data_IF_833589862803
#
_entry.id   IF_833589862803
#
_cell.length_a   1.000
_cell.length_b   1.000
_cell.length_c   1.000
_cell.angle_alpha   90.00
_cell.angle_beta   90.00
_cell.angle_gamma   90.00
#
_symmetry.space_group_name_H-M   'P 1'
#
loop_
_entity.id
_entity.type
_entity.pdbx_description
1 polymer ?
2 water ?
#
# COMPACT_ATOMS: atom_id res chain seq x y z
N UNK A 11 38.55 -17.22 -1.23
CA UNK A 11 37.15 -16.79 -1.52
C UNK A 11 36.73 -17.04 -2.97
N UNK A 12 35.45 -17.33 -3.15
CA UNK A 12 34.81 -17.42 -4.46
C UNK A 12 34.03 -16.13 -4.68
N UNK A 13 33.52 -15.95 -5.90
CA UNK A 13 32.75 -14.75 -6.25
C UNK A 13 31.38 -14.75 -5.58
N UNK A 14 31.01 -13.62 -4.99
CA UNK A 14 29.67 -13.45 -4.40
C UNK A 14 28.64 -13.14 -5.48
N UNK A 15 27.39 -13.51 -5.20
CA UNK A 15 26.29 -13.20 -6.12
C UNK A 15 26.04 -11.68 -6.22
N UNK A 16 25.47 -11.23 -7.35
CA UNK A 16 24.99 -9.83 -7.48
C UNK A 16 24.11 -9.38 -6.29
N UNK A 17 23.25 -10.29 -5.83
CA UNK A 17 22.34 -10.05 -4.70
C UNK A 17 23.05 -9.84 -3.37
N UNK A 18 24.08 -10.64 -3.10
CA UNK A 18 24.90 -10.48 -1.88
C UNK A 18 25.74 -9.20 -1.94
N UNK A 19 26.25 -8.91 -3.13
CA UNK A 19 26.98 -7.66 -3.35
C UNK A 19 26.06 -6.47 -3.12
N UNK A 20 24.85 -6.54 -3.67
CA UNK A 20 23.88 -5.45 -3.52
C UNK A 20 23.42 -5.18 -2.08
N UNK A 21 23.15 -6.27 -1.35
CA UNK A 21 22.69 -6.19 0.03
C UNK A 21 23.79 -5.70 0.97
N UNK A 22 25.05 -6.00 0.61
CA UNK A 22 26.20 -5.47 1.32
C UNK A 22 26.38 -3.95 1.09
N UNK A 23 26.11 -3.48 -0.13
CA UNK A 23 26.22 -2.04 -0.43
C UNK A 23 25.09 -1.23 0.24
N UNK A 24 23.91 -1.83 0.33
CA UNK A 24 22.81 -1.23 1.10
C UNK A 24 23.18 -1.07 2.57
N UNK A 25 23.68 -2.14 3.19
CA UNK A 25 24.02 -2.11 4.62
C UNK A 25 25.04 -1.04 4.97
N UNK A 26 25.94 -0.73 4.04
CA UNK A 26 26.89 0.39 4.20
C UNK A 26 26.24 1.75 3.96
N UNK A 27 25.37 1.85 2.95
CA UNK A 27 24.72 3.11 2.59
C UNK A 27 23.61 3.56 3.55
N UNK A 28 22.86 2.62 4.11
CA UNK A 28 21.65 2.94 4.88
C UNK A 28 22.00 3.43 6.30
N UNK A 29 21.50 4.62 6.63
CA UNK A 29 21.58 5.18 7.97
C UNK A 29 20.44 6.19 8.21
N UNK A 30 19.93 6.25 9.43
CA UNK A 30 18.86 7.19 9.79
C UNK A 30 19.27 8.64 9.50
N UNK A 31 18.28 9.52 9.24
CA UNK A 31 18.64 10.92 9.01
C UNK A 31 19.13 11.61 10.29
N UNK A 32 19.73 12.78 10.07
CA UNK A 32 20.37 13.60 11.12
C UNK A 32 19.37 14.10 12.15
N UNK A 33 18.22 14.57 11.63
CA UNK A 33 17.08 14.98 12.44
C UNK A 33 15.99 13.93 12.27
N UNK A 34 15.53 13.33 13.38
CA UNK A 34 14.52 12.24 13.36
C UNK A 34 13.15 12.67 13.85
N UNK A 35 12.12 12.10 13.23
CA UNK A 35 10.73 12.25 13.70
C UNK A 35 10.65 11.71 15.14
N UNK A 36 9.82 12.35 15.96
CA UNK A 36 9.46 11.81 17.28
C UNK A 36 8.09 11.14 17.26
N UNK A 37 7.15 11.72 16.51
CA UNK A 37 5.74 11.35 16.59
C UNK A 37 5.12 11.38 15.19
N UNK A 38 4.48 10.28 14.80
CA UNK A 38 3.82 10.18 13.50
C UNK A 38 2.36 9.79 13.76
N UNK A 39 1.43 10.48 13.09
CA UNK A 39 0.00 10.09 13.13
C UNK A 39 -0.43 9.51 11.79
N UNK A 40 -1.18 8.42 11.86
CA UNK A 40 -1.55 7.61 10.67
C UNK A 40 -3.03 7.26 10.73
N UNK A 41 -3.71 7.41 9.60
CA UNK A 41 -5.09 6.97 9.44
C UNK A 41 -5.48 6.92 7.98
N UNK A 42 -6.65 6.38 7.62
CA UNK A 42 -7.67 5.87 8.55
C UNK A 42 -8.19 4.46 8.24
N UNK A 43 -7.66 3.76 7.25
CA UNK A 43 -8.18 2.42 6.96
C UNK A 43 -7.45 1.31 7.72
N UNK A 44 -8.22 0.36 8.23
CA UNK A 44 -7.74 -0.69 9.08
C UNK A 44 -8.76 -1.83 9.20
N UNK A 45 -8.27 -3.05 9.24
CA UNK A 45 -9.12 -4.24 9.34
C UNK A 45 -8.31 -5.43 9.78
N UNK A 46 -8.98 -6.57 9.92
CA UNK A 46 -8.29 -7.83 10.17
C UNK A 46 -8.54 -8.76 8.98
N UNK A 47 -7.45 -9.18 8.32
CA UNK A 47 -7.50 -10.16 7.28
C UNK A 47 -7.41 -11.53 7.92
N UNK A 48 -8.36 -12.39 7.56
CA UNK A 48 -8.39 -13.77 8.00
C UNK A 48 -8.19 -14.60 6.74
N UNK A 49 -7.07 -15.32 6.68
CA UNK A 49 -6.72 -16.13 5.50
C UNK A 49 -7.00 -17.58 5.87
N UNK A 50 -7.81 -18.24 5.06
CA UNK A 50 -8.38 -19.55 5.38
C UNK A 50 -8.62 -20.30 4.09
N UNK A 51 -8.48 -21.63 4.13
CA UNK A 51 -8.92 -22.47 3.00
C UNK A 51 -10.43 -22.32 2.83
N UNK A 52 -10.83 -21.91 1.63
CA UNK A 52 -12.23 -21.71 1.36
C UNK A 52 -13.07 -22.98 1.48
N UNK A 53 -12.59 -24.07 0.90
CA UNK A 53 -13.27 -25.37 0.99
C UNK A 53 -13.44 -25.76 2.47
N UNK A 54 -12.37 -25.65 3.26
CA UNK A 54 -12.47 -25.97 4.69
C UNK A 54 -13.50 -25.13 5.43
N UNK A 55 -13.57 -23.84 5.10
CA UNK A 55 -14.51 -22.96 5.80
C UNK A 55 -15.93 -23.36 5.49
N UNK A 56 -16.20 -23.52 4.22
CA UNK A 56 -17.54 -23.87 3.79
C UNK A 56 -17.94 -25.22 4.40
N UNK A 57 -17.02 -26.17 4.38
CA UNK A 57 -17.27 -27.45 5.03
C UNK A 57 -17.56 -27.21 6.50
N UNK A 58 -16.78 -26.33 7.14
CA UNK A 58 -16.94 -26.03 8.56
C UNK A 58 -18.25 -25.35 8.90
N UNK A 59 -18.89 -24.68 7.93
CA UNK A 59 -20.23 -24.12 8.09
C UNK A 59 -21.32 -25.17 7.93
N UNK A 60 -20.94 -26.41 7.63
CA UNK A 60 -21.90 -27.49 7.46
C UNK A 60 -22.49 -27.54 6.06
N UNK A 61 -21.77 -27.08 5.07
CA UNK A 61 -22.30 -26.99 3.70
C UNK A 61 -21.82 -28.17 2.87
N UNK A 62 -22.72 -28.81 2.13
CA UNK A 62 -22.35 -29.81 1.13
C UNK A 62 -22.10 -29.06 -0.18
N UNK A 63 -21.32 -29.66 -1.10
CA UNK A 63 -21.02 -28.92 -2.34
C UNK A 63 -22.26 -28.77 -3.22
N UNK A 64 -22.59 -27.54 -3.59
CA UNK A 64 -23.73 -27.25 -4.45
C UNK A 64 -23.28 -27.05 -5.89
N UNK A 65 -23.66 -25.91 -6.48
CA UNK A 65 -23.30 -25.55 -7.84
C UNK A 65 -22.49 -24.30 -7.83
N UNK A 66 -21.63 -24.17 -8.82
CA UNK A 66 -20.91 -22.93 -9.02
C UNK A 66 -21.89 -21.97 -9.71
N UNK A 67 -22.01 -20.77 -9.16
CA UNK A 67 -22.90 -19.77 -9.72
C UNK A 67 -22.52 -18.40 -9.18
N UNK A 68 -22.29 -17.44 -10.07
CA UNK A 68 -21.88 -16.10 -9.66
C UNK A 68 -23.05 -15.38 -9.05
N UNK A 69 -22.75 -14.53 -8.06
CA UNK A 69 -23.70 -13.61 -7.46
C UNK A 69 -23.03 -12.27 -7.26
N UNK A 70 -23.64 -11.21 -7.79
CA UNK A 70 -23.11 -9.84 -7.66
C UNK A 70 -22.94 -9.36 -6.19
N UNK A 71 -23.93 -9.64 -5.36
CA UNK A 71 -23.88 -9.40 -3.92
C UNK A 71 -24.15 -10.76 -3.23
N UNK A 72 -23.45 -11.05 -2.14
CA UNK A 72 -23.72 -12.25 -1.33
C UNK A 72 -24.68 -11.89 -0.22
N UNK A 73 -25.88 -12.43 -0.27
CA UNK A 73 -26.86 -12.19 0.79
C UNK A 73 -26.91 -13.29 1.84
N UNK A 74 -26.22 -14.40 1.59
CA UNK A 74 -26.45 -15.64 2.33
C UNK A 74 -25.29 -16.59 2.21
N UNK A 75 -25.25 -17.57 3.12
CA UNK A 75 -24.31 -18.71 3.00
C UNK A 75 -24.38 -19.42 1.64
N UNK A 76 -25.58 -19.56 1.12
CA UNK A 76 -25.82 -20.14 -0.24
C UNK A 76 -25.08 -19.33 -1.29
N UNK A 77 -25.34 -18.01 -1.30
CA UNK A 77 -24.71 -17.12 -2.25
C UNK A 77 -23.20 -17.23 -2.16
N UNK A 78 -22.68 -17.23 -0.93
CA UNK A 78 -21.24 -17.36 -0.70
C UNK A 78 -20.71 -18.65 -1.30
N UNK A 79 -21.32 -19.75 -0.91
CA UNK A 79 -20.89 -21.04 -1.45
C UNK A 79 -20.91 -21.05 -2.98
N UNK A 80 -22.04 -20.61 -3.54
CA UNK A 80 -22.22 -20.62 -5.00
C UNK A 80 -21.22 -19.74 -5.77
N UNK A 81 -20.97 -18.51 -5.31
CA UNK A 81 -19.96 -17.67 -5.96
C UNK A 81 -18.56 -18.18 -5.75
N UNK A 82 -18.25 -18.67 -4.53
CA UNK A 82 -16.93 -19.25 -4.27
C UNK A 82 -16.65 -20.41 -5.23
N UNK A 83 -17.60 -21.33 -5.32
CA UNK A 83 -17.44 -22.48 -6.23
C UNK A 83 -17.25 -22.04 -7.67
N UNK A 84 -17.97 -20.99 -8.08
CA UNK A 84 -17.85 -20.42 -9.43
C UNK A 84 -16.42 -19.97 -9.72
N UNK A 85 -15.83 -19.17 -8.82
CA UNK A 85 -14.47 -18.68 -9.02
C UNK A 85 -13.41 -19.76 -8.78
N UNK A 86 -13.65 -20.65 -7.82
CA UNK A 86 -12.75 -21.81 -7.60
C UNK A 86 -12.65 -22.66 -8.86
N UNK A 87 -13.76 -22.83 -9.56
CA UNK A 87 -13.78 -23.56 -10.84
C UNK A 87 -12.97 -22.89 -11.92
N UNK A 88 -12.94 -21.56 -11.92
CA UNK A 88 -12.13 -20.80 -12.87
C UNK A 88 -10.68 -20.63 -12.44
N UNK A 89 -10.37 -20.87 -11.16
CA UNK A 89 -9.05 -20.55 -10.60
C UNK A 89 -8.83 -19.05 -10.58
N UNK A 90 -9.91 -18.27 -10.44
CA UNK A 90 -9.88 -16.80 -10.62
C UNK A 90 -10.13 -16.04 -9.32
N UNK A 91 -9.62 -14.82 -9.29
CA UNK A 91 -9.77 -13.92 -8.18
C UNK A 91 -11.14 -13.28 -8.24
N UNK A 92 -11.72 -13.03 -7.08
CA UNK A 92 -12.87 -12.16 -6.99
C UNK A 92 -13.00 -11.58 -5.60
N UNK A 93 -13.81 -10.53 -5.52
CA UNK A 93 -14.15 -9.93 -4.27
C UNK A 93 -15.62 -9.54 -4.24
N UNK A 94 -16.25 -9.73 -3.08
CA UNK A 94 -17.64 -9.46 -2.92
C UNK A 94 -17.96 -8.76 -1.60
N UNK A 95 -19.10 -8.08 -1.58
CA UNK A 95 -19.74 -7.58 -0.39
C UNK A 95 -20.76 -8.61 0.06
N UNK A 96 -20.80 -8.87 1.37
CA UNK A 96 -21.76 -9.75 1.99
C UNK A 96 -22.73 -8.88 2.77
N UNK A 97 -24.02 -8.99 2.45
CA UNK A 97 -25.00 -7.96 2.81
C UNK A 97 -25.65 -8.15 4.18
N UNK A 98 -25.79 -9.39 4.62
CA UNK A 98 -26.40 -9.67 5.89
C UNK A 98 -25.39 -9.48 7.04
N UNK A 99 -25.56 -8.42 7.80
CA UNK A 99 -24.61 -8.06 8.85
C UNK A 99 -24.42 -9.18 9.89
N UNK A 100 -25.53 -9.70 10.41
CA UNK A 100 -25.48 -10.66 11.52
C UNK A 100 -24.91 -11.96 11.01
N UNK A 101 -25.38 -12.43 9.84
CA UNK A 101 -24.84 -13.66 9.24
C UNK A 101 -23.37 -13.55 8.97
N UNK A 102 -22.95 -12.40 8.44
CA UNK A 102 -21.52 -12.16 8.26
C UNK A 102 -20.71 -12.23 9.57
N UNK A 103 -21.25 -11.68 10.65
CA UNK A 103 -20.56 -11.74 11.97
C UNK A 103 -20.31 -13.21 12.35
N UNK A 104 -21.31 -14.06 12.19
CA UNK A 104 -21.18 -15.51 12.49
C UNK A 104 -20.22 -16.25 11.58
N UNK A 105 -20.15 -15.89 10.30
CA UNK A 105 -19.20 -16.52 9.37
C UNK A 105 -17.76 -16.08 9.64
N UNK A 106 -17.56 -14.77 9.86
CA UNK A 106 -16.25 -14.25 10.17
C UNK A 106 -15.77 -14.82 11.49
N UNK A 107 -16.67 -14.95 12.45
CA UNK A 107 -16.32 -15.58 13.74
C UNK A 107 -15.90 -17.02 13.54
N UNK A 108 -16.65 -17.75 12.72
CA UNK A 108 -16.32 -19.15 12.38
C UNK A 108 -14.96 -19.24 11.68
N UNK A 109 -14.65 -18.29 10.79
CA UNK A 109 -13.37 -18.32 10.06
C UNK A 109 -12.21 -17.96 10.96
N UNK A 110 -12.38 -16.88 11.71
CA UNK A 110 -11.38 -16.45 12.65
C UNK A 110 -11.09 -17.50 13.76
N UNK A 111 -12.10 -18.24 14.19
CA UNK A 111 -11.89 -19.26 15.25
C UNK A 111 -11.46 -20.62 14.70
N UNK A 112 -11.45 -20.79 13.39
CA UNK A 112 -11.12 -22.06 12.76
C UNK A 112 -9.64 -22.34 12.99
N UNK A 113 -9.32 -23.53 13.56
CA UNK A 113 -7.92 -23.82 13.86
C UNK A 113 -7.02 -23.74 12.60
N UNK A 114 -5.90 -23.04 12.70
CA UNK A 114 -5.00 -22.90 11.57
C UNK A 114 -5.23 -21.71 10.65
N UNK A 115 -6.40 -21.09 10.71
CA UNK A 115 -6.61 -19.80 10.06
C UNK A 115 -5.58 -18.78 10.49
N UNK A 116 -5.09 -17.99 9.55
CA UNK A 116 -4.10 -16.94 9.82
C UNK A 116 -4.80 -15.60 9.94
N UNK A 117 -4.34 -14.77 10.86
CA UNK A 117 -4.91 -13.45 11.12
C UNK A 117 -3.81 -12.42 10.90
N UNK A 118 -4.12 -11.33 10.22
CA UNK A 118 -3.15 -10.32 9.84
C UNK A 118 -3.77 -8.96 9.99
N UNK A 119 -2.94 -8.01 10.44
CA UNK A 119 -3.23 -6.60 10.36
C UNK A 119 -3.48 -6.24 8.88
N UNK A 120 -4.59 -5.58 8.62
CA UNK A 120 -4.94 -5.13 7.28
C UNK A 120 -5.24 -3.63 7.25
N UNK A 121 -5.35 -3.09 6.04
CA UNK A 121 -5.62 -1.68 5.82
C UNK A 121 -4.34 -0.87 5.71
N UNK A 122 -4.22 -0.07 4.65
CA UNK A 122 -3.02 0.70 4.33
C UNK A 122 -2.48 1.49 5.54
N UNK A 123 -3.37 2.20 6.21
CA UNK A 123 -3.00 3.04 7.34
C UNK A 123 -2.49 2.22 8.53
N UNK A 124 -3.20 1.12 8.85
CA UNK A 124 -2.79 0.24 9.95
C UNK A 124 -1.46 -0.44 9.66
N UNK A 125 -1.30 -0.87 8.41
CA UNK A 125 -0.03 -1.47 7.98
C UNK A 125 1.12 -0.45 8.08
N UNK A 126 0.89 0.78 7.61
CA UNK A 126 1.87 1.86 7.77
C UNK A 126 2.23 2.08 9.24
N UNK A 127 1.23 2.27 10.08
CA UNK A 127 1.40 2.43 11.52
C UNK A 127 2.22 1.34 12.18
N UNK A 128 1.94 0.12 11.78
CA UNK A 128 2.62 -1.06 12.27
C UNK A 128 4.11 -1.04 11.90
N UNK A 129 4.42 -0.68 10.65
CA UNK A 129 5.83 -0.60 10.22
C UNK A 129 6.59 0.46 11.01
N UNK A 130 6.04 1.68 11.09
CA UNK A 130 6.63 2.76 11.90
C UNK A 130 6.85 2.34 13.35
N UNK A 131 5.89 1.62 13.90
CA UNK A 131 5.92 1.23 15.30
C UNK A 131 7.02 0.22 15.66
N UNK A 132 7.59 -0.47 14.66
CA UNK A 132 8.76 -1.34 14.89
C UNK A 132 9.97 -0.60 15.53
N UNK A 133 10.09 0.71 15.32
CA UNK A 133 11.16 1.53 15.94
C UNK A 133 10.65 2.11 17.23
N UNK A 134 11.31 1.82 18.35
CA UNK A 134 10.83 2.26 19.67
C UNK A 134 11.01 3.75 19.98
N UNK A 135 11.94 4.42 19.29
CA UNK A 135 12.12 5.88 19.46
C UNK A 135 11.19 6.73 18.61
N UNK A 136 10.23 6.09 17.92
CA UNK A 136 9.19 6.80 17.18
C UNK A 136 7.86 6.44 17.78
N UNK A 137 7.08 7.45 18.17
CA UNK A 137 5.76 7.21 18.76
C UNK A 137 4.66 7.33 17.71
N UNK A 138 3.87 6.27 17.60
CA UNK A 138 2.83 6.17 16.60
C UNK A 138 1.43 6.29 17.21
N UNK A 139 0.61 7.16 16.61
CA UNK A 139 -0.82 7.22 16.81
C UNK A 139 -1.51 6.66 15.56
N UNK A 140 -2.47 5.75 15.76
CA UNK A 140 -3.23 5.12 14.66
C UNK A 140 -4.72 5.28 14.88
N UNK A 141 -5.45 5.85 13.91
CA UNK A 141 -6.91 5.79 13.87
C UNK A 141 -7.46 4.97 12.69
N UNK A 142 -8.61 4.35 12.96
CA UNK A 142 -9.33 3.54 11.99
C UNK A 142 -10.27 2.62 12.73
N UNK A 143 -10.97 1.74 12.00
CA UNK A 143 -11.98 0.90 12.66
C UNK A 143 -11.33 -0.24 13.41
N UNK A 144 -10.92 0.03 14.64
CA UNK A 144 -10.08 -0.87 15.41
C UNK A 144 -10.90 -1.48 16.53
N UNK A 145 -11.28 -2.75 16.35
CA UNK A 145 -11.92 -3.58 17.36
C UNK A 145 -10.90 -4.34 18.20
N UNK A 146 -11.38 -5.21 19.10
CA UNK A 146 -10.50 -5.90 20.06
C UNK A 146 -9.48 -6.83 19.43
N UNK A 147 -9.84 -7.48 18.33
CA UNK A 147 -8.88 -8.35 17.64
C UNK A 147 -7.75 -7.60 16.95
N UNK A 148 -8.09 -6.55 16.20
CA UNK A 148 -7.08 -5.71 15.58
C UNK A 148 -6.20 -5.02 16.64
N UNK A 149 -6.80 -4.60 17.75
CA UNK A 149 -6.01 -3.94 18.80
C UNK A 149 -4.98 -4.90 19.39
N UNK A 150 -5.41 -6.15 19.61
CA UNK A 150 -4.55 -7.25 20.06
C UNK A 150 -3.43 -7.51 19.05
N UNK A 151 -3.79 -7.58 17.78
CA UNK A 151 -2.81 -7.78 16.68
C UNK A 151 -1.81 -6.66 16.51
N UNK A 152 -2.21 -5.42 16.79
CA UNK A 152 -1.32 -4.28 16.62
C UNK A 152 -0.18 -4.32 17.64
N UNK A 153 0.94 -3.73 17.25
CA UNK A 153 2.13 -3.61 18.11
C UNK A 153 1.76 -2.80 19.34
N UNK A 154 2.26 -3.21 20.50
CA UNK A 154 1.95 -2.51 21.77
C UNK A 154 2.33 -1.03 21.79
N UNK A 155 3.34 -0.64 21.02
CA UNK A 155 3.78 0.76 20.98
C UNK A 155 2.83 1.69 20.21
N UNK A 156 1.89 1.11 19.47
CA UNK A 156 0.89 1.89 18.72
C UNK A 156 -0.20 2.37 19.67
N UNK A 157 -0.40 3.70 19.70
CA UNK A 157 -1.44 4.30 20.51
C UNK A 157 -2.67 4.52 19.63
N UNK A 158 -3.79 3.98 20.08
CA UNK A 158 -5.08 4.17 19.43
C UNK A 158 -5.90 4.98 20.41
N UNK A 159 -6.30 6.21 20.03
CA UNK A 159 -7.22 6.98 20.86
C UNK A 159 -8.43 6.11 21.26
N UNK A 160 -8.87 6.17 22.54
CA UNK A 160 -10.08 5.43 22.92
C UNK A 160 -11.28 5.73 22.01
N UNK A 161 -11.36 6.97 21.49
CA UNK A 161 -12.36 7.35 20.50
C UNK A 161 -12.40 6.46 19.28
N UNK A 162 -11.24 5.93 18.87
CA UNK A 162 -11.13 5.10 17.68
C UNK A 162 -11.27 3.60 17.95
N UNK A 163 -11.52 3.23 19.21
CA UNK A 163 -11.76 1.83 19.57
C UNK A 163 -13.26 1.52 19.52
N UNK A 164 -13.58 0.37 18.95
CA UNK A 164 -14.99 -0.06 18.77
C UNK A 164 -15.17 -1.52 19.20
N UNK A 165 -16.43 -1.92 19.33
CA UNK A 165 -16.77 -3.24 19.86
C UNK A 165 -16.43 -4.37 18.88
N UNK A 166 -16.69 -4.15 17.59
CA UNK A 166 -16.47 -5.17 16.55
C UNK A 166 -15.30 -4.79 15.65
N UNK A 167 -14.62 -5.78 15.10
CA UNK A 167 -13.64 -5.55 14.04
C UNK A 167 -14.30 -5.54 12.66
N UNK A 168 -13.55 -5.06 11.67
CA UNK A 168 -13.85 -5.22 10.26
C UNK A 168 -13.03 -6.40 9.79
N UNK A 169 -13.67 -7.55 9.66
CA UNK A 169 -12.99 -8.73 9.18
C UNK A 169 -13.08 -8.76 7.67
N UNK A 170 -11.96 -9.01 7.01
CA UNK A 170 -11.94 -9.34 5.61
C UNK A 170 -11.57 -10.80 5.47
N UNK A 171 -12.45 -11.58 4.90
CA UNK A 171 -12.24 -13.04 4.83
C UNK A 171 -11.61 -13.42 3.50
N UNK A 172 -10.42 -14.02 3.54
CA UNK A 172 -9.64 -14.33 2.35
C UNK A 172 -9.65 -15.87 2.17
N UNK A 173 -10.43 -16.34 1.20
CA UNK A 173 -10.69 -17.78 1.05
C UNK A 173 -9.82 -18.31 -0.09
N UNK A 174 -8.76 -19.00 0.29
CA UNK A 174 -7.77 -19.49 -0.67
C UNK A 174 -8.08 -20.90 -1.14
N UNK A 175 -7.63 -21.21 -2.36
CA UNK A 175 -7.62 -22.59 -2.86
C UNK A 175 -6.33 -22.81 -3.62
N UNK A 176 -5.88 -24.06 -3.63
CA UNK A 176 -4.65 -24.47 -4.25
C UNK A 176 -4.95 -25.00 -5.63
N UNK A 177 -3.97 -24.94 -6.52
CA UNK A 177 -4.09 -25.59 -7.84
C UNK A 177 -4.26 -27.08 -7.60
N UNK A 178 -5.24 -27.66 -8.27
CA UNK A 178 -5.56 -29.09 -8.11
C UNK A 178 -6.45 -29.47 -6.93
N UNK A 179 -6.83 -28.49 -6.10
CA UNK A 179 -7.69 -28.77 -4.95
C UNK A 179 -9.10 -29.17 -5.38
N UNK A 180 -9.73 -30.06 -4.61
CA UNK A 180 -11.00 -30.65 -4.98
C UNK A 180 -11.99 -30.60 -3.85
N UNK A 181 -13.25 -30.46 -4.21
CA UNK A 181 -14.32 -30.63 -3.25
C UNK A 181 -15.51 -31.16 -4.04
N UNK A 182 -15.83 -32.43 -3.83
CA UNK A 182 -16.81 -33.14 -4.64
C UNK A 182 -16.41 -33.01 -6.10
N UNK A 183 -17.34 -32.58 -6.96
CA UNK A 183 -17.02 -32.45 -8.39
C UNK A 183 -16.26 -31.18 -8.78
N UNK A 184 -15.79 -30.39 -7.81
CA UNK A 184 -15.11 -29.14 -8.13
C UNK A 184 -13.62 -29.37 -8.07
N UNK A 185 -12.89 -28.74 -8.98
CA UNK A 185 -11.43 -28.82 -9.00
C UNK A 185 -10.86 -27.50 -9.48
N UNK A 186 -9.98 -26.91 -8.69
CA UNK A 186 -9.36 -25.62 -9.05
C UNK A 186 -8.24 -25.82 -10.07
N UNK A 187 -8.34 -25.18 -11.26
CA UNK A 187 -7.22 -25.21 -12.22
C UNK A 187 -6.02 -24.30 -11.90
N UNK A 188 -6.20 -23.31 -11.02
CA UNK A 188 -5.08 -22.48 -10.52
C UNK A 188 -5.34 -22.12 -9.06
N UNK A 189 -4.27 -21.79 -8.34
CA UNK A 189 -4.38 -21.25 -7.00
C UNK A 189 -4.84 -19.81 -7.08
N UNK A 190 -5.82 -19.45 -6.25
CA UNK A 190 -6.31 -18.09 -6.18
C UNK A 190 -7.12 -17.87 -4.91
N UNK A 191 -7.80 -16.74 -4.80
CA UNK A 191 -8.57 -16.43 -3.61
C UNK A 191 -9.87 -15.66 -3.87
N UNK A 192 -10.82 -15.87 -2.99
CA UNK A 192 -12.09 -15.23 -3.00
C UNK A 192 -12.17 -14.46 -1.70
N UNK A 193 -12.41 -13.15 -1.81
CA UNK A 193 -12.43 -12.27 -0.63
C UNK A 193 -13.82 -11.70 -0.47
N UNK A 194 -14.32 -11.69 0.76
CA UNK A 194 -15.55 -11.00 1.06
C UNK A 194 -15.52 -10.31 2.41
N UNK A 195 -16.38 -9.30 2.55
CA UNK A 195 -16.45 -8.49 3.74
C UNK A 195 -17.80 -7.82 3.85
N UNK A 196 -18.04 -7.16 4.99
CA UNK A 196 -19.18 -6.31 5.20
C UNK A 196 -18.64 -5.07 5.91
N UNK A 197 -17.85 -4.30 5.15
CA UNK A 197 -17.05 -3.22 5.65
C UNK A 197 -17.55 -1.85 5.17
N UNK A 198 -18.46 -1.28 5.93
CA UNK A 198 -18.98 0.05 5.67
C UNK A 198 -18.08 1.14 6.23
N UNK A 199 -17.29 0.82 7.26
CA UNK A 199 -16.46 1.80 7.99
C UNK A 199 -15.35 2.34 7.12
N UNK A 200 -14.59 1.41 6.54
CA UNK A 200 -13.51 1.77 5.65
C UNK A 200 -14.01 2.37 4.32
N UNK A 201 -15.13 1.86 3.82
CA UNK A 201 -15.79 2.42 2.63
C UNK A 201 -16.17 3.89 2.75
N UNK A 202 -16.58 4.31 3.94
CA UNK A 202 -17.07 5.67 4.17
C UNK A 202 -16.06 6.58 4.84
N UNK A 203 -14.82 6.11 5.05
CA UNK A 203 -13.85 6.75 5.97
C UNK A 203 -14.53 7.28 7.26
N UNK A 204 -15.23 6.38 7.96
CA UNK A 204 -15.98 6.82 9.14
C UNK A 204 -15.13 7.30 10.32
N UNK A 205 -13.84 6.99 10.33
CA UNK A 205 -12.98 7.42 11.40
C UNK A 205 -12.16 8.68 11.05
N UNK A 206 -12.45 9.32 9.91
CA UNK A 206 -11.71 10.54 9.53
C UNK A 206 -11.84 11.66 10.55
N UNK A 207 -13.06 11.90 11.04
CA UNK A 207 -13.31 12.94 12.06
C UNK A 207 -12.55 12.69 13.36
N UNK A 208 -12.61 11.45 13.84
CA UNK A 208 -11.90 11.03 15.07
C UNK A 208 -10.39 11.20 14.89
N UNK A 209 -9.89 10.84 13.71
CA UNK A 209 -8.47 11.01 13.39
C UNK A 209 -8.04 12.47 13.41
N UNK A 210 -8.76 13.29 12.64
CA UNK A 210 -8.52 14.73 12.55
C UNK A 210 -8.56 15.31 13.96
N UNK A 211 -9.61 15.00 14.71
CA UNK A 211 -9.78 15.51 16.08
C UNK A 211 -8.62 15.16 17.03
N UNK A 212 -7.92 14.06 16.79
CA UNK A 212 -6.83 13.63 17.69
C UNK A 212 -5.48 14.27 17.41
N UNK A 213 -5.34 14.98 16.29
CA UNK A 213 -4.02 15.43 15.86
C UNK A 213 -3.47 16.55 16.75
N UNK A 214 -4.30 17.52 17.12
CA UNK A 214 -3.84 18.69 17.87
C UNK A 214 -3.14 18.29 19.18
N UNK A 215 -3.84 17.51 20.00
CA UNK A 215 -3.24 16.99 21.22
C UNK A 215 -1.93 16.25 20.95
N UNK A 216 -1.94 15.31 20.00
CA UNK A 216 -0.78 14.46 19.72
C UNK A 216 0.45 15.20 19.17
N UNK A 217 0.22 16.30 18.47
CA UNK A 217 1.31 17.09 17.88
C UNK A 217 2.23 16.21 16.99
N UNK A 218 1.66 15.58 15.97
CA UNK A 218 2.54 14.80 15.09
C UNK A 218 3.62 15.67 14.42
N UNK A 219 4.80 15.08 14.22
CA UNK A 219 5.81 15.58 13.30
C UNK A 219 5.49 15.25 11.85
N UNK A 220 4.76 14.16 11.65
CA UNK A 220 4.47 13.60 10.35
C UNK A 220 3.04 13.05 10.43
N UNK A 221 2.25 13.36 9.41
CA UNK A 221 0.91 12.86 9.30
C UNK A 221 0.88 12.01 8.04
N UNK A 222 0.34 10.81 8.15
CA UNK A 222 0.20 9.90 6.98
C UNK A 222 -1.26 9.54 6.82
N UNK A 223 -1.79 9.71 5.61
CA UNK A 223 -3.17 9.48 5.31
C UNK A 223 -3.30 8.43 4.21
N UNK A 224 -4.20 7.49 4.44
CA UNK A 224 -4.59 6.53 3.43
C UNK A 224 -6.05 6.16 3.62
N UNK A 225 -6.62 5.52 2.61
CA UNK A 225 -8.00 5.03 2.65
C UNK A 225 -8.96 5.69 1.68
N UNK A 226 -8.52 6.72 0.96
CA UNK A 226 -9.42 7.45 0.05
C UNK A 226 -9.96 6.53 -1.06
N UNK A 227 -9.06 5.73 -1.63
CA UNK A 227 -9.44 4.73 -2.66
C UNK A 227 -10.60 3.82 -2.24
N UNK A 228 -10.75 3.55 -0.95
CA UNK A 228 -11.84 2.72 -0.44
C UNK A 228 -13.23 3.32 -0.58
N UNK A 229 -13.31 4.63 -0.85
CA UNK A 229 -14.59 5.29 -1.10
C UNK A 229 -15.11 5.04 -2.51
N UNK A 230 -14.27 4.54 -3.40
CA UNK A 230 -14.70 4.01 -4.70
C UNK A 230 -16.01 3.25 -4.55
N UNK A 231 -17.02 3.67 -5.31
CA UNK A 231 -18.33 3.02 -5.30
C UNK A 231 -19.36 3.59 -4.34
N UNK A 232 -18.94 4.58 -3.51
CA UNK A 232 -19.85 5.34 -2.64
C UNK A 232 -20.37 6.59 -3.35
N UNK A 233 -21.42 7.19 -2.79
CA UNK A 233 -21.99 8.46 -3.25
C UNK A 233 -20.89 9.49 -3.54
N UNK A 234 -21.01 10.15 -4.71
CA UNK A 234 -20.10 11.20 -5.09
C UNK A 234 -20.14 12.36 -4.06
N UNK A 235 -21.33 12.68 -3.57
CA UNK A 235 -21.49 13.66 -2.50
C UNK A 235 -20.79 13.28 -1.18
N UNK A 236 -20.87 12.00 -0.80
CA UNK A 236 -20.12 11.50 0.35
C UNK A 236 -18.61 11.65 0.11
N UNK A 237 -18.15 11.26 -1.09
CA UNK A 237 -16.74 11.47 -1.44
C UNK A 237 -16.28 12.94 -1.35
N UNK A 238 -17.13 13.83 -1.85
CA UNK A 238 -16.84 15.26 -1.87
C UNK A 238 -16.76 15.82 -0.43
N UNK A 239 -17.72 15.44 0.41
CA UNK A 239 -17.67 15.79 1.85
C UNK A 239 -16.34 15.33 2.50
N UNK A 240 -15.90 14.11 2.22
CA UNK A 240 -14.69 13.57 2.85
C UNK A 240 -13.40 14.21 2.38
N UNK A 241 -13.30 14.45 1.06
CA UNK A 241 -12.14 15.15 0.51
C UNK A 241 -12.02 16.60 1.05
N UNK A 242 -13.15 17.28 1.25
CA UNK A 242 -13.15 18.60 1.86
C UNK A 242 -12.73 18.55 3.35
N UNK A 243 -13.20 17.53 4.07
CA UNK A 243 -12.75 17.25 5.45
C UNK A 243 -11.25 17.05 5.51
N UNK A 244 -10.71 16.27 4.57
CA UNK A 244 -9.25 16.07 4.47
C UNK A 244 -8.52 17.40 4.32
N UNK A 245 -8.95 18.21 3.35
CA UNK A 245 -8.23 19.44 2.98
C UNK A 245 -8.33 20.45 4.10
N UNK A 246 -9.52 20.57 4.70
CA UNK A 246 -9.71 21.46 5.85
C UNK A 246 -8.84 21.04 7.03
N UNK A 247 -8.84 19.75 7.35
CA UNK A 247 -8.03 19.24 8.45
C UNK A 247 -6.55 19.56 8.28
N UNK A 248 -6.03 19.34 7.08
CA UNK A 248 -4.63 19.60 6.79
C UNK A 248 -4.31 21.09 6.86
N UNK A 249 -5.20 21.96 6.44
CA UNK A 249 -4.95 23.41 6.58
C UNK A 249 -4.90 23.88 8.06
N UNK A 250 -5.48 23.09 8.97
CA UNK A 250 -5.39 23.34 10.41
C UNK A 250 -4.18 22.75 11.12
N UNK A 251 -3.45 21.86 10.47
CA UNK A 251 -2.22 21.31 11.04
C UNK A 251 -1.13 22.36 10.88
N UNK A 252 -0.26 22.55 11.91
CA UNK A 252 0.74 23.63 11.79
C UNK A 252 1.58 23.55 10.51
N UNK A 253 1.95 24.71 9.98
CA UNK A 253 2.76 24.80 8.76
C UNK A 253 4.08 24.05 8.94
N UNK A 254 4.55 23.42 7.88
CA UNK A 254 5.83 22.70 7.89
C UNK A 254 5.79 21.25 8.39
N UNK A 255 4.62 20.78 8.84
CA UNK A 255 4.41 19.36 9.19
C UNK A 255 4.10 18.64 7.88
N UNK A 256 5.00 17.76 7.43
CA UNK A 256 4.67 17.00 6.22
C UNK A 256 3.46 16.06 6.37
N UNK A 257 2.67 15.97 5.31
CA UNK A 257 1.57 15.01 5.17
C UNK A 257 1.89 14.13 3.97
N UNK A 258 1.92 12.81 4.19
CA UNK A 258 2.07 11.85 3.09
C UNK A 258 0.70 11.19 2.76
N UNK A 259 0.33 11.18 1.47
CA UNK A 259 -0.82 10.46 0.99
C UNK A 259 -0.36 9.15 0.35
N UNK A 260 -0.80 8.01 0.88
CA UNK A 260 -0.53 6.72 0.25
C UNK A 260 -1.73 6.32 -0.59
N UNK A 261 -1.51 6.28 -1.90
CA UNK A 261 -2.57 6.11 -2.85
C UNK A 261 -2.48 4.67 -3.35
N UNK A 262 -3.57 3.91 -3.26
CA UNK A 262 -3.63 2.53 -3.76
C UNK A 262 -4.91 2.28 -4.54
N UNK A 263 -5.06 1.06 -5.04
CA UNK A 263 -6.29 0.48 -5.61
C UNK A 263 -7.39 1.41 -6.12
N UNK A 264 -7.11 2.12 -7.21
CA UNK A 264 -8.04 3.06 -7.83
C UNK A 264 -8.47 2.55 -9.19
N UNK A 265 -9.76 2.65 -9.49
CA UNK A 265 -10.31 2.42 -10.82
C UNK A 265 -11.28 3.50 -11.31
N UNK A 266 -11.66 4.45 -10.45
CA UNK A 266 -12.62 5.50 -10.81
C UNK A 266 -11.88 6.79 -11.18
N UNK A 267 -12.11 7.30 -12.39
CA UNK A 267 -11.39 8.50 -12.87
C UNK A 267 -11.96 9.81 -12.29
N UNK A 268 -13.26 9.87 -12.05
CA UNK A 268 -13.83 11.07 -11.42
C UNK A 268 -13.16 11.28 -10.05
N UNK A 269 -13.04 10.20 -9.28
CA UNK A 269 -12.48 10.25 -7.93
C UNK A 269 -11.00 10.59 -7.98
N UNK A 270 -10.26 9.90 -8.86
CA UNK A 270 -8.82 10.14 -9.06
C UNK A 270 -8.52 11.58 -9.43
N UNK A 271 -9.28 12.08 -10.41
CA UNK A 271 -9.24 13.48 -10.82
C UNK A 271 -9.41 14.42 -9.62
N UNK A 272 -10.45 14.15 -8.82
CA UNK A 272 -10.76 14.95 -7.63
C UNK A 272 -9.65 14.91 -6.57
N UNK A 273 -9.07 13.73 -6.36
CA UNK A 273 -7.94 13.60 -5.44
C UNK A 273 -6.74 14.41 -5.93
N UNK A 274 -6.51 14.39 -7.24
CA UNK A 274 -5.40 15.14 -7.81
C UNK A 274 -5.66 16.64 -7.64
N UNK A 275 -6.84 17.09 -8.04
CA UNK A 275 -7.18 18.53 -7.98
C UNK A 275 -7.15 19.07 -6.54
N UNK A 276 -7.75 18.34 -5.60
CA UNK A 276 -7.96 18.83 -4.23
C UNK A 276 -6.88 18.47 -3.22
N UNK A 277 -6.53 17.18 -3.17
CA UNK A 277 -5.66 16.65 -2.09
C UNK A 277 -4.17 16.77 -2.39
N UNK A 278 -3.77 16.56 -3.64
CA UNK A 278 -2.36 16.68 -4.02
C UNK A 278 -1.69 18.01 -3.57
N UNK A 279 -2.33 19.18 -3.79
CA UNK A 279 -1.73 20.43 -3.29
C UNK A 279 -1.60 20.53 -1.76
N UNK A 280 -2.41 19.76 -1.04
CA UNK A 280 -2.41 19.77 0.43
C UNK A 280 -1.42 18.82 1.09
N UNK A 281 -0.70 18.03 0.31
CA UNK A 281 0.22 17.06 0.91
C UNK A 281 1.63 17.36 0.44
N UNK A 282 2.59 17.03 1.30
CA UNK A 282 3.99 17.16 0.99
C UNK A 282 4.48 15.99 0.17
N UNK A 283 3.92 14.80 0.42
CA UNK A 283 4.45 13.54 -0.10
C UNK A 283 3.35 12.62 -0.61
N UNK A 284 3.66 11.83 -1.63
CA UNK A 284 2.75 10.89 -2.26
C UNK A 284 3.46 9.56 -2.40
N UNK A 285 2.74 8.46 -2.23
CA UNK A 285 3.27 7.12 -2.41
C UNK A 285 2.32 6.27 -3.24
N UNK A 286 2.86 5.51 -4.20
CA UNK A 286 2.02 4.72 -5.11
C UNK A 286 2.83 3.72 -5.93
N UNK A 287 2.13 2.85 -6.65
CA UNK A 287 2.76 1.86 -7.49
C UNK A 287 2.50 2.10 -8.97
N UNK A 288 3.05 1.22 -9.81
CA UNK A 288 2.89 1.28 -11.25
C UNK A 288 1.43 1.40 -11.71
N UNK A 289 0.51 0.71 -11.03
CA UNK A 289 -0.90 0.67 -11.42
C UNK A 289 -1.55 2.05 -11.29
N UNK A 290 -1.37 2.66 -10.13
CA UNK A 290 -1.91 3.99 -9.85
C UNK A 290 -1.21 5.10 -10.65
N UNK A 291 0.10 4.96 -10.85
CA UNK A 291 0.87 5.91 -11.68
C UNK A 291 0.35 5.95 -13.11
N UNK A 292 0.27 4.80 -13.76
CA UNK A 292 -0.27 4.73 -15.12
C UNK A 292 -1.73 5.21 -15.16
N UNK A 293 -2.51 4.86 -14.13
CA UNK A 293 -3.90 5.32 -14.06
C UNK A 293 -3.99 6.85 -14.01
N UNK A 294 -3.10 7.49 -13.25
CA UNK A 294 -2.99 8.96 -13.23
C UNK A 294 -2.71 9.58 -14.59
N UNK A 295 -1.69 9.05 -15.26
CA UNK A 295 -1.34 9.48 -16.62
C UNK A 295 -2.48 9.26 -17.64
N UNK A 296 -3.28 8.21 -17.45
CA UNK A 296 -4.41 7.93 -18.34
C UNK A 296 -5.53 8.95 -18.21
N UNK A 297 -5.82 9.34 -16.97
CA UNK A 297 -6.86 10.33 -16.69
C UNK A 297 -6.54 11.69 -17.31
N UNK A 298 -5.38 12.25 -16.96
CA UNK A 298 -5.01 13.64 -17.32
C UNK A 298 -3.97 13.74 -18.45
N UNK A 299 -4.13 12.91 -19.49
CA UNK A 299 -3.33 13.00 -20.74
C UNK A 299 -1.80 13.03 -20.55
N UNK A 300 -1.32 12.39 -19.47
CA UNK A 300 0.09 12.46 -19.09
C UNK A 300 1.03 11.70 -20.04
N UNK A 301 2.35 11.89 -19.87
CA UNK A 301 3.41 11.41 -20.74
C UNK A 301 3.15 10.13 -21.55
N UNK A 302 2.60 9.09 -20.91
CA UNK A 302 2.35 7.82 -21.62
C UNK A 302 0.90 7.35 -21.43
N UNK A 303 -0.01 8.32 -21.43
CA UNK A 303 -1.46 8.09 -21.44
C UNK A 303 -1.85 7.04 -22.49
N UNK A 304 -1.24 7.16 -23.67
CA UNK A 304 -1.42 6.21 -24.79
C UNK A 304 -1.25 4.75 -24.38
N UNK A 305 -0.32 4.49 -23.46
CA UNK A 305 -0.11 3.15 -22.91
C UNK A 305 -1.34 2.67 -22.16
N UNK A 306 -1.86 1.52 -22.59
CA UNK A 306 -3.02 0.87 -21.99
C UNK A 306 -2.65 0.09 -20.71
N UNK A 307 -1.54 -0.64 -20.80
CA UNK A 307 -1.02 -1.46 -19.70
C UNK A 307 0.52 -1.50 -19.75
N UNK A 308 1.16 -1.71 -18.59
CA UNK A 308 2.61 -1.97 -18.57
C UNK A 308 2.82 -3.35 -19.16
N UNK A 309 3.82 -3.47 -20.02
CA UNK A 309 4.11 -4.71 -20.71
C UNK A 309 5.32 -5.35 -20.03
N UNK A 310 5.04 -6.04 -18.92
CA UNK A 310 6.08 -6.62 -18.06
C UNK A 310 6.52 -5.64 -16.99
N UNK A 311 7.83 -5.59 -16.73
CA UNK A 311 8.39 -4.56 -15.86
C UNK A 311 8.11 -3.20 -16.51
N UNK A 312 7.56 -2.25 -15.73
CA UNK A 312 7.41 -0.88 -16.26
C UNK A 312 8.74 -0.26 -16.65
N UNK A 313 8.78 0.39 -17.80
CA UNK A 313 9.98 1.06 -18.30
C UNK A 313 10.34 2.21 -17.37
N UNK A 314 11.58 2.24 -16.90
CA UNK A 314 12.01 3.24 -15.89
C UNK A 314 11.84 4.65 -16.43
N UNK A 315 12.28 4.87 -17.66
CA UNK A 315 12.15 6.19 -18.27
C UNK A 315 10.71 6.66 -18.32
N UNK A 316 9.82 5.78 -18.79
CA UNK A 316 8.38 6.06 -18.87
C UNK A 316 7.80 6.38 -17.49
N UNK A 317 8.18 5.59 -16.50
CA UNK A 317 7.82 5.85 -15.11
C UNK A 317 8.29 7.25 -14.69
N UNK A 318 9.57 7.53 -14.91
CA UNK A 318 10.16 8.80 -14.47
C UNK A 318 9.57 10.03 -15.17
N UNK A 319 9.21 9.89 -16.44
CA UNK A 319 8.48 10.95 -17.16
C UNK A 319 7.16 11.30 -16.48
N UNK A 320 6.43 10.27 -16.03
CA UNK A 320 5.14 10.48 -15.34
C UNK A 320 5.36 11.12 -13.97
N UNK A 321 6.35 10.65 -13.21
CA UNK A 321 6.66 11.27 -11.90
C UNK A 321 7.09 12.73 -12.06
N UNK A 322 7.96 12.98 -13.04
CA UNK A 322 8.40 14.33 -13.41
C UNK A 322 7.20 15.24 -13.69
N UNK A 323 6.37 14.81 -14.63
CA UNK A 323 5.13 15.48 -15.01
C UNK A 323 4.19 15.79 -13.84
N UNK A 324 4.03 14.86 -12.89
CA UNK A 324 3.21 15.09 -11.69
C UNK A 324 3.79 16.23 -10.85
N UNK A 325 5.09 16.17 -10.58
CA UNK A 325 5.70 17.24 -9.80
C UNK A 325 5.72 18.57 -10.58
N UNK A 326 5.77 18.52 -11.91
CA UNK A 326 5.67 19.74 -12.72
C UNK A 326 4.23 20.27 -12.81
N UNK A 327 3.26 19.39 -13.05
CA UNK A 327 1.86 19.79 -13.20
C UNK A 327 1.19 20.13 -11.87
N UNK A 328 1.57 19.39 -10.83
CA UNK A 328 0.87 19.43 -9.55
C UNK A 328 1.73 19.65 -8.31
N UNK A 329 3.05 19.71 -8.47
CA UNK A 329 3.95 19.91 -7.34
C UNK A 329 4.14 21.38 -7.02
N UNK A 330 4.95 21.64 -5.99
CA UNK A 330 5.24 23.01 -5.58
C UNK A 330 5.84 23.86 -6.71
N UNK A 331 5.38 25.10 -6.83
CA UNK A 331 5.89 26.08 -7.81
C UNK A 331 5.80 27.50 -7.23
N UNK A 332 6.47 28.44 -7.88
CA UNK A 332 6.41 29.84 -7.46
C UNK A 332 4.96 30.35 -7.44
N UNK A 333 4.19 29.94 -8.46
CA UNK A 333 2.83 30.43 -8.70
C UNK A 333 1.69 29.59 -8.09
N UNK A 334 1.94 28.30 -7.87
CA UNK A 334 0.88 27.31 -7.70
C UNK A 334 0.27 27.21 -6.30
N UNK A 335 1.10 27.32 -5.26
CA UNK A 335 0.65 27.07 -3.89
C UNK A 335 0.19 25.60 -3.70
N UNK A 336 0.98 24.70 -4.28
CA UNK A 336 0.92 23.26 -3.97
C UNK A 336 2.06 22.99 -2.98
N UNK A 337 1.90 22.00 -2.11
CA UNK A 337 2.94 21.61 -1.15
C UNK A 337 3.66 20.31 -1.55
N UNK A 338 3.29 19.74 -2.71
CA UNK A 338 3.79 18.42 -3.09
C UNK A 338 5.20 18.49 -3.66
N UNK A 339 6.14 17.90 -2.91
CA UNK A 339 7.56 17.91 -3.25
C UNK A 339 8.19 16.50 -3.31
N UNK A 340 7.40 15.45 -3.17
CA UNK A 340 7.96 14.11 -2.96
C UNK A 340 7.01 13.04 -3.44
N UNK A 341 7.55 12.06 -4.17
CA UNK A 341 6.80 10.90 -4.61
C UNK A 341 7.66 9.68 -4.39
N UNK A 342 7.20 8.74 -3.57
CA UNK A 342 7.87 7.47 -3.38
C UNK A 342 7.17 6.48 -4.29
N UNK A 343 7.79 6.19 -5.43
CA UNK A 343 7.27 5.19 -6.36
C UNK A 343 7.88 3.86 -6.02
N UNK A 344 7.02 2.83 -5.88
CA UNK A 344 7.47 1.47 -5.63
C UNK A 344 6.74 0.48 -6.54
N UNK A 345 7.51 -0.28 -7.33
CA UNK A 345 6.99 -1.40 -8.09
C UNK A 345 7.78 -2.67 -7.69
N UNK A 346 7.44 -3.80 -8.29
CA UNK A 346 7.94 -5.10 -7.79
C UNK A 346 9.48 -5.16 -7.81
N UNK A 347 10.09 -4.72 -8.91
CA UNK A 347 11.54 -4.97 -9.16
C UNK A 347 12.44 -3.74 -9.01
N UNK A 348 11.86 -2.54 -8.86
CA UNK A 348 12.64 -1.35 -8.50
C UNK A 348 11.74 -0.29 -7.85
N UNK A 349 12.35 0.58 -7.04
CA UNK A 349 11.68 1.71 -6.44
C UNK A 349 12.39 2.98 -6.91
N UNK A 350 11.65 4.08 -7.00
CA UNK A 350 12.23 5.39 -7.30
C UNK A 350 11.70 6.36 -6.27
N UNK A 351 12.59 7.20 -5.75
CA UNK A 351 12.21 8.34 -4.92
C UNK A 351 12.50 9.62 -5.71
N UNK A 352 11.45 10.38 -6.01
CA UNK A 352 11.56 11.61 -6.79
C UNK A 352 11.25 12.80 -5.89
N UNK A 353 12.14 13.80 -5.89
CA UNK A 353 11.97 14.95 -4.99
C UNK A 353 12.27 16.29 -5.68
N UNK A 354 11.44 17.29 -5.37
CA UNK A 354 11.68 18.67 -5.81
C UNK A 354 12.87 19.16 -4.98
N UNK A 355 13.91 19.62 -5.67
CA UNK A 355 15.20 19.94 -5.04
C UNK A 355 15.07 20.90 -3.87
N UNK A 356 15.86 20.64 -2.82
CA UNK A 356 15.94 21.50 -1.66
C UNK A 356 14.85 21.40 -0.60
N UNK A 357 14.06 20.32 -0.60
CA UNK A 357 13.00 20.14 0.44
C UNK A 357 13.17 18.90 1.32
N UNK A 358 14.08 17.99 0.93
CA UNK A 358 14.25 16.70 1.57
C UNK A 358 15.72 16.31 1.60
N UNK A 359 16.10 15.60 2.66
CA UNK A 359 17.44 15.01 2.79
C UNK A 359 17.37 13.50 3.01
N UNK A 360 18.51 12.84 2.83
CA UNK A 360 18.72 11.39 3.12
C UNK A 360 17.94 10.46 2.19
N UNK A 361 17.68 10.94 0.99
CA UNK A 361 16.84 10.21 0.05
C UNK A 361 17.56 9.05 -0.65
N UNK A 362 18.89 9.01 -0.65
CA UNK A 362 19.61 7.80 -1.07
C UNK A 362 19.36 6.63 -0.10
N UNK A 363 19.64 6.86 1.19
CA UNK A 363 19.41 5.85 2.20
C UNK A 363 17.92 5.48 2.30
N UNK A 364 17.04 6.47 2.17
CA UNK A 364 15.61 6.24 2.26
C UNK A 364 15.08 5.30 1.18
N UNK A 365 15.47 5.52 -0.08
CA UNK A 365 14.99 4.65 -1.16
C UNK A 365 15.63 3.25 -1.02
N UNK A 366 16.90 3.22 -0.62
CA UNK A 366 17.56 1.97 -0.32
C UNK A 366 16.82 1.21 0.77
N UNK A 367 16.42 1.93 1.82
CA UNK A 367 15.70 1.33 2.95
C UNK A 367 14.30 0.80 2.57
N UNK A 368 13.56 1.57 1.77
CA UNK A 368 12.28 1.10 1.21
C UNK A 368 12.41 -0.20 0.42
N UNK A 369 13.47 -0.28 -0.39
CA UNK A 369 13.76 -1.45 -1.22
C UNK A 369 14.15 -2.67 -0.41
N UNK A 370 14.94 -2.45 0.63
CA UNK A 370 15.39 -3.51 1.51
C UNK A 370 14.27 -4.18 2.29
N UNK A 371 13.29 -3.39 2.73
CA UNK A 371 12.16 -3.91 3.51
C UNK A 371 11.25 -4.77 2.64
N UNK A 372 11.18 -4.41 1.36
CA UNK A 372 10.50 -5.21 0.35
C UNK A 372 11.03 -6.65 0.28
N UNK A 373 12.35 -6.80 0.40
CA UNK A 373 12.96 -8.13 0.49
C UNK A 373 12.68 -8.81 1.82
N UNK A 374 13.04 -8.15 2.91
CA UNK A 374 13.03 -8.78 4.22
C UNK A 374 11.61 -9.15 4.68
N UNK A 375 10.69 -8.21 4.53
CA UNK A 375 9.30 -8.48 4.90
C UNK A 375 8.65 -9.57 4.05
N UNK A 376 8.91 -9.55 2.74
CA UNK A 376 8.40 -10.60 1.83
C UNK A 376 8.86 -12.00 2.26
N UNK A 377 10.15 -12.13 2.55
CA UNK A 377 10.73 -13.39 3.05
C UNK A 377 10.49 -13.69 4.55
N UNK A 378 10.06 -12.70 5.32
CA UNK A 378 9.89 -12.84 6.78
C UNK A 378 11.19 -13.21 7.49
N UNK A 379 12.22 -12.45 7.15
CA UNK A 379 13.53 -12.50 7.81
C UNK A 379 13.79 -11.12 8.40
N UNK A 380 14.66 -11.07 9.40
CA UNK A 380 15.09 -9.80 10.00
C UNK A 380 16.03 -9.03 9.08
N UNK A 381 16.89 -9.76 8.36
CA UNK A 381 17.82 -9.18 7.39
C UNK A 381 17.64 -9.87 6.05
N UNK A 382 18.35 -9.40 5.02
CA UNK A 382 18.28 -10.03 3.70
C UNK A 382 18.97 -11.40 3.72
N UNK A 383 18.21 -12.45 3.40
CA UNK A 383 18.75 -13.80 3.17
C UNK A 383 19.03 -13.88 1.67
N UNK A 384 20.32 -13.81 1.32
CA UNK A 384 20.72 -13.69 -0.09
C UNK A 384 20.43 -14.94 -0.94
N UNK A 385 20.17 -16.09 -0.31
CA UNK A 385 19.73 -17.29 -1.05
C UNK A 385 18.28 -17.19 -1.53
N UNK A 386 17.44 -16.43 -0.81
CA UNK A 386 16.01 -16.34 -1.13
C UNK A 386 15.59 -15.10 -1.95
N UNK A 387 16.56 -14.30 -2.40
CA UNK A 387 16.27 -13.12 -3.20
C UNK A 387 16.86 -13.20 -4.61
N UNK A 388 16.41 -12.27 -5.45
CA UNK A 388 16.74 -12.29 -6.87
C UNK A 388 16.62 -10.90 -7.44
N UNK A 389 17.68 -10.46 -8.11
CA UNK A 389 17.67 -9.17 -8.78
C UNK A 389 16.95 -9.34 -10.12
N UNK A 390 15.85 -8.61 -10.29
CA UNK A 390 15.01 -8.71 -11.48
C UNK A 390 14.82 -7.41 -12.25
N UNK A 391 15.48 -6.33 -11.82
CA UNK A 391 15.40 -5.06 -12.54
C UNK A 391 16.15 -5.16 -13.87
N UNK A 392 15.79 -4.29 -14.85
CA UNK A 392 16.56 -4.27 -16.10
C UNK A 392 18.05 -3.94 -15.87
N UNK A 393 18.95 -4.65 -16.56
CA UNK A 393 20.39 -4.42 -16.45
C UNK A 393 20.83 -3.02 -16.94
N UNK A 394 20.14 -2.52 -17.95
CA UNK A 394 20.31 -1.13 -18.37
C UNK A 394 18.98 -0.46 -18.68
N UNK A 395 18.94 0.87 -18.57
CA UNK A 395 17.71 1.65 -18.78
C UNK A 395 17.97 3.12 -19.06
N UNK A 396 17.03 3.75 -19.77
CA UNK A 396 17.06 5.19 -20.05
C UNK A 396 16.23 5.92 -18.97
N UNK A 397 16.76 7.05 -18.49
CA UNK A 397 16.14 7.84 -17.42
C UNK A 397 14.94 8.67 -17.85
N UNK A 398 14.71 8.74 -19.16
CA UNK A 398 13.51 9.30 -19.73
C UNK A 398 13.30 8.70 -21.11
N UNK A 399 12.10 8.22 -21.38
CA UNK A 399 11.78 7.71 -22.69
C UNK A 399 11.53 8.89 -23.65
N UNK A 400 10.63 9.80 -23.25
CA UNK A 400 10.22 10.94 -24.10
C UNK A 400 11.36 11.94 -24.34
N UNK A 401 11.96 12.45 -23.27
CA UNK A 401 13.13 13.31 -23.41
C UNK A 401 14.39 12.47 -23.60
N UNK A 402 15.47 13.13 -23.99
CA UNK A 402 16.76 12.47 -24.14
C UNK A 402 17.42 12.46 -22.75
N UNK A 403 17.59 11.27 -22.19
CA UNK A 403 18.19 11.08 -20.87
C UNK A 403 19.30 10.06 -20.91
N UNK A 404 19.91 9.83 -19.75
CA UNK A 404 21.11 8.98 -19.63
C UNK A 404 20.83 7.48 -19.81
N UNK A 405 21.86 6.76 -20.24
CA UNK A 405 21.82 5.30 -20.33
C UNK A 405 22.57 4.74 -19.11
N UNK A 406 21.82 4.17 -18.18
CA UNK A 406 22.37 3.67 -16.91
C UNK A 406 22.55 2.16 -16.98
N UNK A 407 23.66 1.66 -16.43
CA UNK A 407 23.91 0.22 -16.33
C UNK A 407 24.05 -0.15 -14.85
N UNK A 408 23.39 -1.23 -14.46
CA UNK A 408 23.33 -1.61 -13.05
C UNK A 408 24.67 -2.15 -12.56
N UNK A 409 25.14 -1.56 -11.47
CA UNK A 409 26.34 -1.99 -10.77
C UNK A 409 25.88 -2.42 -9.37
N UNK A 410 25.86 -3.74 -9.09
CA UNK A 410 25.46 -4.25 -7.75
C UNK A 410 26.19 -3.63 -6.55
N UNK A 411 27.44 -3.22 -6.74
CA UNK A 411 28.22 -2.58 -5.66
C UNK A 411 27.89 -1.09 -5.49
N UNK A 412 27.24 -0.47 -6.48
CA UNK A 412 26.74 0.91 -6.35
C UNK A 412 25.26 0.95 -6.77
N UNK A 413 24.37 0.39 -5.93
CA UNK A 413 23.01 0.14 -6.37
C UNK A 413 22.10 1.37 -6.46
N UNK A 414 22.31 2.38 -5.61
CA UNK A 414 21.46 3.58 -5.63
C UNK A 414 22.01 4.65 -6.60
N UNK A 415 21.20 4.94 -7.63
CA UNK A 415 21.56 5.79 -8.76
C UNK A 415 20.79 7.09 -8.67
N UNK A 416 21.48 8.20 -8.90
CA UNK A 416 20.91 9.55 -8.77
C UNK A 416 20.97 10.24 -10.14
N UNK A 417 19.93 10.97 -10.50
CA UNK A 417 19.97 11.83 -11.69
C UNK A 417 19.04 13.00 -11.57
N UNK A 418 19.41 14.09 -12.23
CA UNK A 418 18.77 15.38 -12.02
C UNK A 418 18.04 15.78 -13.28
N UNK A 419 16.97 16.55 -13.14
CA UNK A 419 16.12 16.91 -14.28
C UNK A 419 15.21 18.10 -13.98
N UNK A 420 15.69 19.30 -14.36
CA UNK A 420 14.98 20.57 -14.16
C UNK A 420 14.59 20.80 -12.70
N UNK A 421 15.56 20.65 -11.81
CA UNK A 421 15.36 20.95 -10.39
C UNK A 421 14.52 19.93 -9.67
N UNK A 422 14.61 18.68 -10.12
CA UNK A 422 13.94 17.54 -9.49
C UNK A 422 14.96 16.41 -9.54
N UNK A 423 15.18 15.75 -8.41
CA UNK A 423 16.14 14.66 -8.36
C UNK A 423 15.41 13.35 -8.20
N UNK A 424 15.85 12.36 -8.96
CA UNK A 424 15.36 11.00 -8.89
C UNK A 424 16.41 10.16 -8.19
N UNK A 425 15.95 9.18 -7.41
CA UNK A 425 16.83 8.20 -6.75
C UNK A 425 16.28 6.80 -7.01
N UNK A 426 17.04 6.01 -7.76
CA UNK A 426 16.61 4.71 -8.23
C UNK A 426 17.38 3.65 -7.49
N UNK A 427 16.72 2.55 -7.13
CA UNK A 427 17.41 1.33 -6.72
C UNK A 427 16.57 0.12 -7.15
N UNK A 428 17.22 -0.99 -7.51
CA UNK A 428 16.45 -2.21 -7.70
C UNK A 428 15.97 -2.83 -6.37
N UNK A 429 15.08 -3.79 -6.48
CA UNK A 429 14.61 -4.54 -5.32
C UNK A 429 15.31 -5.90 -5.30
N UNK A 430 15.60 -6.41 -4.11
CA UNK A 430 15.95 -7.81 -3.95
C UNK A 430 14.64 -8.57 -3.65
N UNK A 431 14.05 -9.12 -4.71
CA UNK A 431 12.70 -9.70 -4.66
C UNK A 431 12.75 -11.07 -3.98
N UNK A 432 11.93 -11.29 -2.96
CA UNK A 432 11.86 -12.60 -2.30
C UNK A 432 11.28 -13.61 -3.27
N UNK A 433 12.04 -14.67 -3.54
CA UNK A 433 11.65 -15.68 -4.51
C UNK A 433 10.57 -16.61 -3.98
N UNK A 434 10.61 -16.90 -2.67
CA UNK A 434 9.61 -17.78 -2.02
C UNK A 434 8.91 -17.02 -0.88
N UNK A 435 8.08 -16.01 -1.22
CA UNK A 435 7.50 -15.12 -0.23
C UNK A 435 6.38 -15.76 0.59
N UNK A 436 6.23 -15.32 1.83
CA UNK A 436 5.22 -15.83 2.73
C UNK A 436 3.88 -15.25 2.28
N UNK A 437 3.85 -13.93 2.22
CA UNK A 437 2.64 -13.16 1.99
C UNK A 437 3.09 -11.71 1.71
N UNK A 438 2.80 -11.20 0.52
CA UNK A 438 3.26 -9.85 0.13
C UNK A 438 2.12 -8.81 0.00
N UNK A 439 0.94 -9.16 0.51
CA UNK A 439 -0.13 -8.17 0.70
C UNK A 439 0.35 -7.14 1.76
N UNK A 440 0.22 -5.85 1.45
CA UNK A 440 0.64 -4.78 2.36
C UNK A 440 2.09 -4.31 2.22
N UNK A 441 2.81 -4.81 1.20
CA UNK A 441 4.24 -4.49 1.03
C UNK A 441 4.48 -3.01 0.69
N UNK A 442 3.64 -2.42 -0.16
CA UNK A 442 3.77 -1.00 -0.54
C UNK A 442 3.70 -0.05 0.64
N UNK A 443 2.92 -0.46 1.64
CA UNK A 443 2.67 0.33 2.83
C UNK A 443 3.87 0.31 3.77
N UNK A 444 4.47 -0.87 3.95
CA UNK A 444 5.72 -1.02 4.70
C UNK A 444 6.87 -0.31 3.96
N UNK A 445 6.87 -0.37 2.62
CA UNK A 445 7.89 0.33 1.81
C UNK A 445 7.79 1.86 2.02
N UNK A 446 6.59 2.41 1.88
CA UNK A 446 6.37 3.85 2.07
C UNK A 446 6.68 4.33 3.50
N UNK A 447 6.35 3.51 4.50
CA UNK A 447 6.63 3.83 5.89
C UNK A 447 8.12 3.85 6.13
N UNK A 448 8.82 2.86 5.60
CA UNK A 448 10.30 2.82 5.72
C UNK A 448 10.97 4.01 5.04
N UNK A 449 10.57 4.30 3.81
CA UNK A 449 11.03 5.49 3.08
C UNK A 449 10.86 6.79 3.83
N UNK A 450 9.70 6.98 4.45
CA UNK A 450 9.44 8.16 5.27
C UNK A 450 10.24 8.18 6.56
N UNK A 451 10.30 7.05 7.25
CA UNK A 451 11.10 6.93 8.48
C UNK A 451 12.53 7.42 8.25
N UNK A 452 13.14 6.97 7.14
CA UNK A 452 14.50 7.37 6.79
C UNK A 452 14.61 8.72 6.07
N UNK A 453 13.49 9.39 5.79
CA UNK A 453 13.52 10.73 5.21
C UNK A 453 13.60 11.85 6.25
N UNK A 454 14.13 13.00 5.81
CA UNK A 454 14.13 14.23 6.61
C UNK A 454 13.55 15.37 5.77
N UNK A 455 12.52 16.02 6.30
CA UNK A 455 11.97 17.23 5.69
C UNK A 455 12.86 18.37 6.11
N UNK A 456 13.13 19.28 5.18
CA UNK A 456 14.09 20.39 5.41
C UNK A 456 13.42 21.65 6.00
#
# INVERSE_FOLDING_TARGET
>A
MGSGSGDDDDKLALSPESRLAAAWDALIAQPARRWRRVAVGVNACVDVVISGVKLLQALGLSPGSGKDHAILHSRSDLEEAFLYFMGKGAAAERFFSDKETFHDIAQAASEFPGAQHYVGGNAALIGQRFAANTDLKVLLCGPIGPKLHELLDDNVFVPPESLQEEDEFHLILEYLAGEEWGPFKAPHANRFIFSHDLSNGAMNMLEVFVSSLEEFQPDLVVLSGLHMMEGQSKELQRKRLLEVVTAISDIPTGIPVHLELASMTNRELMSSIVHQVFPAVASLGLNEQELLFLSQSASGPHSSLSSWDGVPDVGMVSDILFWILKEHGRSENRSSDLTRIHFHTLVYHILATVDGHWANQLAAVAAGARVAGTQACATETIDTNRVSLRAPQEFTTSHLESGSRIVLNPDKPVVEWHREGITFHFTPVLVCKDPVRTVGLGDAISAEGLFYSEARPDKGQLQGKPIPNPLLGLDSTRTGHHHHHH
#
